data_IF_475299866071
#
_entry.id   IF_475299866071
#
_cell.length_a   1.000
_cell.length_b   1.000
_cell.length_c   1.000
_cell.angle_alpha   90.00
_cell.angle_beta   90.00
_cell.angle_gamma   90.00
#
_symmetry.space_group_name_H-M   'P 1'
#
loop_
_entity.id
_entity.type
_entity.pdbx_description
1 polymer ?
#
# COMPACT_ATOMS: atom_id res chain seq x y z
N UNK A 1 -13.53 -56.73 49.29
CA UNK A 1 -12.97 -55.35 49.48
C UNK A 1 -12.33 -54.69 48.18
N UNK A 2 -12.98 -54.12 47.02
CA UNK A 2 -12.60 -53.71 46.08
C UNK A 2 -12.41 -51.76 45.94
N UNK A 3 -11.04 -51.75 45.90
CA UNK A 3 -10.61 -50.28 45.63
C UNK A 3 -10.32 -49.98 44.29
N UNK A 4 -11.45 -49.02 44.23
CA UNK A 4 -11.28 -48.51 42.63
C UNK A 4 -10.52 -46.88 42.83
N UNK A 5 -9.64 -47.32 42.33
CA UNK A 5 -8.86 -46.05 42.05
C UNK A 5 -9.53 -45.55 40.73
N UNK A 6 -9.63 -44.22 40.60
CA UNK A 6 -10.04 -43.04 39.97
C UNK A 6 -9.16 -42.18 39.83
N UNK A 7 -8.31 -42.63 38.47
CA UNK A 7 -7.58 -41.35 37.81
C UNK A 7 -8.52 -40.31 37.25
N UNK A 8 -7.39 -39.40 37.63
CA UNK A 8 -8.21 -37.93 37.46
C UNK A 8 -7.07 -37.42 36.15
N UNK A 9 -7.43 -37.30 35.22
CA UNK A 9 -6.71 -36.87 33.76
C UNK A 9 -7.03 -34.83 33.67
N UNK A 10 -5.84 -34.92 34.58
CA UNK A 10 -6.05 -33.45 34.20
C UNK A 10 -5.47 -33.04 33.10
N UNK A 11 -6.37 -32.71 31.94
CA UNK A 11 -6.44 -32.23 30.50
C UNK A 11 -5.79 -30.36 30.85
N UNK A 12 -4.42 -30.33 30.82
CA UNK A 12 -3.96 -28.93 30.52
C UNK A 12 -4.26 -28.57 29.40
N UNK A 13 -5.46 -27.56 29.31
CA UNK A 13 -5.42 -27.13 27.96
C UNK A 13 -4.27 -25.98 27.80
N UNK A 14 -3.04 -26.32 27.20
CA UNK A 14 -2.24 -24.92 26.88
C UNK A 14 -2.71 -24.66 25.53
N UNK A 15 -3.31 -23.23 25.70
CA UNK A 15 -3.61 -22.13 25.22
C UNK A 15 -2.44 -21.71 24.81
N UNK A 16 -2.07 -22.06 23.15
CA UNK A 16 -0.88 -21.67 22.12
C UNK A 16 -0.92 -19.89 22.27
N UNK A 17 -1.09 -18.72 23.06
CA UNK A 17 -0.60 -17.80 22.50
C UNK A 17 0.26 -17.42 21.60
N UNK A 18 -0.49 -17.38 20.06
CA UNK A 18 0.55 -16.88 18.56
C UNK A 18 0.43 -15.54 19.14
N UNK A 19 1.58 -15.02 19.81
CA UNK A 19 2.14 -13.81 19.72
C UNK A 19 1.99 -13.51 18.51
N UNK A 20 1.57 -12.76 17.79
CA UNK A 20 1.68 -12.38 16.45
C UNK A 20 3.02 -11.59 16.45
N UNK A 21 4.02 -11.94 16.63
CA UNK A 21 5.14 -11.55 16.29
C UNK A 21 5.74 -10.33 15.17
N UNK A 22 5.28 -8.96 15.60
CA UNK A 22 5.49 -8.04 14.91
C UNK A 22 7.20 -8.35 13.92
N UNK A 23 6.95 -7.58 12.76
CA UNK A 23 8.45 -8.19 11.73
C UNK A 23 9.25 -7.04 12.27
N UNK A 24 10.35 -7.69 12.73
CA UNK A 24 11.82 -6.29 13.14
C UNK A 24 12.29 -6.21 11.72
N UNK A 25 12.43 -4.63 11.77
CA UNK A 25 13.65 -4.63 10.41
C UNK A 25 14.64 -3.81 10.73
N UNK A 26 15.73 -3.71 10.06
CA UNK A 26 16.80 -3.20 10.57
C UNK A 26 16.78 -1.67 10.11
N UNK A 27 16.69 -0.88 10.71
CA UNK A 27 16.84 0.42 10.53
C UNK A 27 18.00 1.32 10.57
N UNK A 28 18.18 2.05 9.59
CA UNK A 28 19.58 3.48 10.11
C UNK A 28 19.02 4.70 10.60
N UNK A 29 19.11 4.84 11.93
CA UNK A 29 18.70 5.74 12.48
C UNK A 29 19.02 6.89 12.71
N UNK A 30 20.27 7.17 11.31
CA UNK A 30 20.54 8.09 11.48
C UNK A 30 21.12 8.38 9.64
N UNK A 31 20.22 9.60 8.91
CA UNK A 31 20.86 9.38 7.63
C UNK A 31 22.17 10.29 7.33
N UNK A 32 22.57 9.53 6.32
CA UNK A 32 24.20 9.91 6.07
C UNK A 32 25.20 9.94 6.76
N UNK A 33 24.99 8.75 7.66
CA UNK A 33 25.81 8.43 8.57
C UNK A 33 27.34 7.27 7.67
N UNK A 34 27.96 7.38 7.72
CA UNK A 34 29.21 6.63 7.51
C UNK A 34 29.33 5.58 8.99
N UNK A 35 28.73 5.43 9.71
CA UNK A 35 28.72 3.99 9.76
C UNK A 35 27.44 3.37 9.96
N UNK A 36 27.52 2.31 9.78
CA UNK A 36 26.38 1.60 9.72
C UNK A 36 25.55 1.42 11.41
N UNK A 37 24.96 2.16 11.76
CA UNK A 37 24.59 1.74 12.91
C UNK A 37 22.44 1.23 12.60
N UNK A 38 22.78 0.08 12.57
CA UNK A 38 21.45 -0.74 11.82
C UNK A 38 20.73 -1.58 13.76
N UNK A 39 19.43 -0.41 13.93
CA UNK A 39 18.45 -0.84 15.10
C UNK A 39 17.19 -1.22 14.95
N UNK A 40 17.25 -2.40 15.44
CA UNK A 40 15.49 -3.04 15.34
C UNK A 40 14.77 -2.46 15.49
N UNK A 41 14.00 -2.18 15.02
CA UNK A 41 12.46 -1.75 15.07
C UNK A 41 11.21 -2.82 14.32
N UNK A 42 10.33 -2.32 15.25
CA UNK A 42 9.19 -3.39 15.20
C UNK A 42 8.22 -2.79 13.93
N UNK A 43 8.40 -3.49 13.16
CA UNK A 43 7.12 -3.20 11.78
C UNK A 43 5.94 -3.51 11.80
N UNK A 44 4.74 -2.86 11.66
CA UNK A 44 3.50 -3.01 11.69
C UNK A 44 3.09 -3.20 10.58
N UNK A 45 2.63 -4.12 10.27
CA UNK A 45 1.93 -4.11 8.34
C UNK A 45 0.42 -4.40 8.57
N UNK A 46 -0.38 -3.86 7.70
CA UNK A 46 -1.87 -4.04 7.47
C UNK A 46 -2.65 -5.21 8.18
N UNK A 47 -1.83 -6.69 8.10
CA UNK A 47 -2.18 -7.77 8.63
C UNK A 47 -2.61 -7.60 10.37
N UNK A 48 -0.92 -6.99 10.89
CA UNK A 48 -1.28 -7.16 12.15
C UNK A 48 -1.57 -5.94 12.70
N UNK A 49 -2.04 -4.86 12.13
CA UNK A 49 -3.13 -3.61 12.64
C UNK A 49 -4.01 -3.69 13.88
N UNK A 50 -3.83 -3.66 14.95
CA UNK A 50 -4.87 -3.84 15.22
C UNK A 50 -6.49 -2.87 15.52
N UNK A 51 -7.45 -3.87 15.09
CA UNK A 51 -8.92 -3.24 14.74
C UNK A 51 -8.72 -3.18 13.19
N UNK A 52 -7.86 -3.28 12.27
CA UNK A 52 -7.99 -2.93 10.62
C UNK A 52 -8.83 -3.74 10.38
N UNK A 53 -9.76 -3.21 9.34
CA UNK A 53 -11.04 -3.95 8.49
C UNK A 53 -10.71 -3.77 7.51
N UNK A 54 -10.15 -4.63 6.55
CA UNK A 54 -10.30 -4.20 5.07
C UNK A 54 -12.15 -3.45 4.50
N UNK A 55 -11.94 -2.53 3.95
CA UNK A 55 -12.74 -2.46 3.15
C UNK A 55 -13.56 -2.63 2.30
N UNK A 56 -14.69 -2.96 1.61
CA UNK A 56 -14.94 -3.42 -0.24
C UNK A 56 -13.92 -2.05 -1.25
N UNK A 57 -13.24 -2.27 -1.47
CA UNK A 57 -12.74 -1.24 -2.55
C UNK A 57 -14.28 -1.02 -2.98
N UNK A 58 -14.00 1.00 -3.21
CA UNK A 58 -15.22 1.20 -4.17
C UNK A 58 -15.47 1.29 -6.09
N UNK A 59 -16.46 1.01 -6.08
CA UNK A 59 -16.50 1.17 -7.71
C UNK A 59 -15.80 2.50 -8.51
N UNK A 60 -14.98 1.89 -9.45
CA UNK A 60 -14.05 3.57 -9.76
C UNK A 60 -14.38 3.56 -11.02
N UNK A 61 -14.53 4.73 -11.88
CA UNK A 61 -14.67 4.85 -13.26
C UNK A 61 -13.08 4.19 -14.35
N UNK A 62 -12.74 4.68 -15.54
CA UNK A 62 -11.94 4.02 -16.26
C UNK A 62 -11.06 4.76 -15.68
N UNK A 63 -11.00 6.09 -15.32
CA UNK A 63 -10.03 7.27 -14.72
C UNK A 63 -10.15 7.49 -13.07
N UNK A 64 -10.63 6.21 -12.28
CA UNK A 64 -10.68 6.58 -11.12
C UNK A 64 -11.05 7.39 -9.84
N UNK A 65 -12.08 7.69 -10.64
CA UNK A 65 -13.37 8.38 -10.15
C UNK A 65 -13.96 7.48 -9.30
N UNK A 66 -14.74 7.65 -8.14
CA UNK A 66 -15.65 6.86 -7.17
C UNK A 66 -16.83 7.42 -8.20
N UNK A 67 -17.79 5.91 -8.18
CA UNK A 67 -18.62 5.95 -9.23
C UNK A 67 -20.28 6.30 -7.81
N UNK A 68 -19.69 7.47 -7.32
CA UNK A 68 -20.73 8.23 -6.68
C UNK A 68 -21.12 9.73 -6.82
N UNK A 69 -22.29 9.98 -6.63
CA UNK A 69 -22.44 11.60 -7.00
C UNK A 69 -21.81 12.05 -8.10
N UNK A 70 -22.10 11.21 -9.43
CA UNK A 70 -22.17 11.72 -10.64
C UNK A 70 -22.20 13.43 -11.41
N UNK A 71 -21.31 14.12 -11.55
CA UNK A 71 -21.41 15.21 -12.49
C UNK A 71 -21.93 15.52 -13.79
N UNK A 72 -21.96 16.29 -14.72
CA UNK A 72 -22.01 16.58 -16.01
C UNK A 72 -20.19 15.85 -16.38
N UNK A 73 -20.65 15.00 -17.49
CA UNK A 73 -19.25 13.93 -17.59
C UNK A 73 -19.00 15.61 -19.30
N UNK A 74 -17.79 15.76 -19.15
CA UNK A 74 -17.12 16.68 -20.07
C UNK A 74 -15.78 16.36 -20.83
N UNK A 75 -15.46 15.11 -20.36
CA UNK A 75 -14.36 14.54 -21.49
C UNK A 75 -13.15 14.88 -20.86
N UNK A 76 -13.11 15.77 -20.06
CA UNK A 76 -11.49 16.24 -19.44
C UNK A 76 -11.96 16.27 -17.98
N UNK A 77 -10.47 16.12 -17.17
CA UNK A 77 -10.43 16.25 -15.83
C UNK A 77 -10.85 18.05 -15.20
N UNK A 78 -11.43 18.42 -14.49
CA UNK A 78 -11.81 20.02 -14.27
C UNK A 78 -11.85 20.00 -12.63
N UNK A 79 -12.18 21.18 -12.36
CA UNK A 79 -12.61 21.72 -10.37
C UNK A 79 -14.06 21.80 -10.40
N UNK A 80 -14.56 21.08 -9.65
CA UNK A 80 -16.01 22.01 -9.36
C UNK A 80 -16.21 21.75 -7.93
N UNK A 81 -17.49 22.91 -7.22
CA UNK A 81 -16.93 22.73 -6.10
C UNK A 81 -18.87 21.92 -5.60
N UNK A 82 -18.46 21.30 -4.74
CA UNK A 82 -19.95 20.19 -4.27
C UNK A 82 -20.09 20.84 -2.82
N UNK A 83 -20.97 20.86 -2.67
CA UNK A 83 -21.68 21.06 -0.73
C UNK A 83 -20.20 21.38 -0.54
N UNK A 84 -19.88 22.97 -0.67
CA UNK A 84 -19.07 23.49 -0.11
C UNK A 84 -16.90 23.92 -0.02
N UNK A 85 -16.94 22.03 -0.71
CA UNK A 85 -15.68 21.41 -0.89
C UNK A 85 -15.46 21.58 -2.63
N UNK A 86 -14.10 21.66 -2.81
CA UNK A 86 -13.18 21.77 -4.35
C UNK A 86 -13.11 19.83 -4.09
N UNK A 87 -13.56 19.72 -5.46
CA UNK A 87 -13.28 18.34 -5.70
C UNK A 87 -12.64 18.34 -7.14
N UNK A 88 -12.06 17.60 -7.67
CA UNK A 88 -11.00 16.85 -9.08
C UNK A 88 -12.67 15.74 -9.72
N UNK A 89 -12.52 16.47 -10.60
CA UNK A 89 -14.13 15.87 -11.44
C UNK A 89 -13.49 15.20 -12.73
N UNK A 90 -13.77 13.72 -12.77
CA UNK A 90 -12.72 12.84 -13.78
C UNK A 90 -13.27 13.11 -15.22
N UNK A 91 -12.69 12.88 -16.40
CA UNK A 91 -13.88 13.37 -17.71
C UNK A 91 -15.35 12.50 -18.21
N UNK A 92 -16.01 11.27 -17.19
CA UNK A 92 -17.07 10.54 -17.01
C UNK A 92 -17.59 11.29 -16.15
N UNK A 93 -17.44 12.55 -14.93
CA UNK A 93 -18.49 13.54 -14.45
C UNK A 93 -18.02 12.91 -13.00
N UNK A 94 -17.13 11.72 -12.68
CA UNK A 94 -17.31 11.36 -11.00
C UNK A 94 -15.98 11.74 -10.44
N UNK A 95 -16.23 12.11 -8.78
CA UNK A 95 -15.21 12.88 -8.08
C UNK A 95 -13.91 12.21 -8.06
N UNK A 96 -12.86 12.46 -8.53
CA UNK A 96 -11.77 11.73 -8.21
C UNK A 96 -10.35 12.51 -7.51
N UNK A 97 -10.05 11.36 -6.40
CA UNK A 97 -8.73 11.71 -5.38
C UNK A 97 -7.89 11.41 -6.33
N UNK A 98 -6.85 12.60 -6.30
CA UNK A 98 -5.58 11.74 -7.38
C UNK A 98 -4.92 11.34 -6.09
N UNK A 99 -4.19 9.89 -6.33
CA UNK A 99 -3.67 9.41 -5.43
C UNK A 99 -2.09 9.14 -6.29
N UNK A 100 -1.17 10.00 -5.82
CA UNK A 100 0.19 9.90 -6.99
C UNK A 100 1.45 9.36 -5.94
N UNK A 101 2.48 9.03 -6.74
CA UNK A 101 3.63 9.07 -6.36
C UNK A 101 4.80 10.27 -7.19
N UNK A 102 5.02 10.71 -6.38
CA UNK A 102 6.49 11.75 -6.49
C UNK A 102 7.79 11.26 -6.95
N UNK A 103 8.79 11.48 -7.57
CA UNK A 103 10.20 11.54 -8.34
C UNK A 103 9.90 9.85 -9.10
N UNK A 104 8.72 9.41 -10.17
CA UNK A 104 8.81 8.80 -10.54
C UNK A 104 9.60 8.86 -11.98
N UNK A 105 10.76 8.36 -11.77
CA UNK A 105 11.43 7.91 -13.07
C UNK A 105 12.49 6.74 -12.52
N UNK A 106 13.79 6.63 -13.89
CA UNK A 106 14.26 5.15 -13.63
C UNK A 106 15.64 5.49 -12.97
N UNK A 107 15.38 6.89 -12.24
CA UNK A 107 16.67 7.10 -11.89
C UNK A 107 17.57 7.92 -12.73
N UNK A 108 19.09 8.16 -11.89
CA UNK A 108 20.01 9.08 -13.19
C UNK A 108 21.50 8.23 -11.98
N UNK A 109 21.78 7.81 -11.18
CA UNK A 109 23.09 7.47 -10.94
C UNK A 109 23.54 6.11 -12.18
N UNK A 110 24.67 6.01 -12.50
CA UNK A 110 25.28 4.88 -12.45
C UNK A 110 24.29 3.13 -12.50
N UNK A 111 24.98 3.10 -10.79
CA UNK A 111 23.76 2.13 -10.40
C UNK A 111 22.51 1.85 -11.24
N UNK A 112 21.94 2.97 -10.61
CA UNK A 112 20.16 2.85 -10.78
C UNK A 112 20.04 2.68 -12.69
N UNK A 113 20.80 3.21 -13.59
CA UNK A 113 20.71 3.00 -15.05
C UNK A 113 21.30 1.56 -15.43
N UNK A 114 21.63 1.09 -14.58
CA UNK A 114 22.27 -0.69 -15.10
C UNK A 114 21.30 -1.42 -14.53
N UNK A 115 21.01 -1.03 -13.45
CA UNK A 115 19.31 -2.15 -12.79
C UNK A 115 18.62 -1.63 -13.83
N UNK A 116 18.00 -0.68 -14.61
CA UNK A 116 17.28 -0.04 -15.22
C UNK A 116 17.26 -1.14 -16.48
N UNK A 117 18.39 -0.52 -17.00
CA UNK A 117 18.83 -1.61 -18.37
C UNK A 117 18.45 -3.16 -18.03
N UNK A 118 19.03 -3.76 -17.02
CA UNK A 118 19.46 -5.36 -17.03
C UNK A 118 17.88 -5.73 -16.89
N UNK A 119 16.91 -4.43 -16.03
CA UNK A 119 15.49 -5.25 -15.38
C UNK A 119 14.55 -5.12 -16.58
N UNK A 120 14.49 -3.90 -17.50
CA UNK A 120 13.10 -3.46 -18.37
C UNK A 120 13.77 -3.36 -19.59
N UNK A 121 15.26 -3.05 -19.11
CA UNK A 121 16.07 -2.85 -21.22
C UNK A 121 15.19 -1.59 -21.71
N UNK A 122 14.34 -1.05 -22.18
CA UNK A 122 13.49 -0.37 -22.66
C UNK A 122 13.05 0.70 -21.80
N UNK A 123 12.88 2.16 -21.96
CA UNK A 123 11.26 2.96 -21.09
C UNK A 123 10.11 2.63 -21.36
N UNK A 124 10.33 2.17 -22.96
CA UNK A 124 8.69 1.46 -22.78
C UNK A 124 8.27 0.41 -22.02
N UNK A 125 9.21 -0.88 -22.00
CA UNK A 125 8.65 -2.11 -20.78
C UNK A 125 9.01 -0.89 -19.11
N UNK A 126 9.90 -0.35 -18.74
CA UNK A 126 9.50 0.05 -17.32
C UNK A 126 8.22 0.94 -16.97
N UNK A 127 7.73 2.14 -18.18
CA UNK A 127 6.51 2.60 -17.25
C UNK A 127 5.32 1.77 -17.81
N UNK A 128 5.26 0.65 -19.08
CA UNK A 128 4.29 -0.41 -18.52
C UNK A 128 4.46 -1.22 -17.07
N UNK A 129 5.52 -1.47 -17.10
CA UNK A 129 5.53 -2.84 -15.61
C UNK A 129 5.52 -1.58 -14.04
N UNK A 130 6.16 -0.85 -14.11
CA UNK A 130 5.92 -0.03 -13.07
C UNK A 130 4.57 0.92 -12.80
N UNK A 131 3.49 1.05 -14.16
CA UNK A 131 2.07 1.49 -13.97
C UNK A 131 1.49 0.55 -13.43
N UNK A 132 1.67 -0.47 -14.55
CA UNK A 132 1.02 -1.62 -13.63
C UNK A 132 0.69 -2.01 -12.25
N UNK A 133 2.39 -2.20 -11.72
CA UNK A 133 2.81 -2.08 -10.30
C UNK A 133 1.77 -0.82 -9.65
N UNK A 134 2.31 0.53 -9.80
CA UNK A 134 1.56 1.67 -9.05
C UNK A 134 -0.20 1.16 -9.07
N UNK A 135 -0.51 0.78 -10.21
CA UNK A 135 -2.34 0.36 -10.20
C UNK A 135 -2.74 -0.78 -9.23
N UNK A 136 -2.24 -1.44 -9.04
CA UNK A 136 -2.00 -2.79 -8.43
C UNK A 136 -2.18 -2.42 -6.94
N UNK A 137 -1.22 -1.13 -6.41
CA UNK A 137 -1.33 -0.33 -4.98
C UNK A 137 -2.36 0.57 -5.28
N UNK A 138 -3.58 0.66 -5.95
CA UNK A 138 -4.51 1.41 -6.18
C UNK A 138 -3.99 2.81 -6.05
N UNK A 139 -2.68 3.41 -6.61
CA UNK A 139 -2.26 4.77 -7.24
C UNK A 139 -3.13 5.19 -8.77
N UNK A 140 -3.24 5.99 -8.66
CA UNK A 140 -4.30 6.71 -10.39
C UNK A 140 -3.60 7.45 -10.65
N UNK A 141 -1.87 8.12 -10.29
CA UNK A 141 -1.14 8.96 -11.14
C UNK A 141 0.28 9.18 -10.56
N UNK A 142 0.82 9.82 -11.26
CA UNK A 142 2.67 10.11 -10.65
C UNK A 142 2.96 12.03 -10.78
N UNK A 143 3.27 12.15 -9.68
CA UNK A 143 3.16 13.56 -9.80
C UNK A 143 4.74 14.19 -10.07
N UNK A 144 5.05 15.29 -10.08
CA UNK A 144 6.29 16.36 -10.52
C UNK A 144 7.14 16.18 -8.91
N UNK A 145 8.54 16.18 -9.84
CA UNK A 145 9.82 16.43 -9.42
C UNK A 145 10.59 15.68 -9.96
#
# INVERSE_FOLDING_TARGET
MKIVTTLLLSLFASSVLFAQSGKTVQVQTRANSTVENLTPYEAHTVDNLKGFKKKKEPALSVFGGYKTNRQEATGFFRTEKINGRWWIIDPEGYPFHHRAVVAFGPGTSKKQQSAFQEKFGTRAQWVKAETEMLRSYGFNGAGAW
#
